data_IF_222319298445
#
_entry.id   IF_222319298445
#
_cell.length_a   1.000
_cell.length_b   1.000
_cell.length_c   1.000
_cell.angle_alpha   90.00
_cell.angle_beta   90.00
_cell.angle_gamma   90.00
#
_symmetry.space_group_name_H-M   'P 1'
#
loop_
_entity.id
_entity.type
_entity.pdbx_description
1 polymer ?
#
# COMPACT_ATOMS: atom_id res chain seq x y z
N UNK A 1 -12.82 22.74 6.06
CA UNK A 1 -12.26 21.54 7.33
C UNK A 1 -12.39 20.23 6.95
N UNK A 2 -11.61 18.86 6.58
CA UNK A 2 -11.90 17.85 5.95
C UNK A 2 -12.27 16.78 7.09
N UNK A 3 -14.34 16.74 6.89
CA UNK A 3 -14.73 15.94 8.11
C UNK A 3 -13.85 14.25 7.94
N UNK A 4 -12.99 13.76 6.90
CA UNK A 4 -12.14 12.59 6.94
C UNK A 4 -10.85 12.86 8.37
N UNK A 5 -10.69 13.96 8.33
CA UNK A 5 -9.91 14.19 9.94
C UNK A 5 -9.99 13.44 10.82
N UNK A 6 -11.22 14.49 11.37
CA UNK A 6 -12.02 14.29 12.50
C UNK A 6 -12.61 13.20 12.50
N UNK A 7 -12.94 12.04 11.19
CA UNK A 7 -13.93 10.92 11.43
C UNK A 7 -12.42 9.96 11.80
N UNK A 8 -11.20 9.82 11.71
CA UNK A 8 -9.95 8.81 11.71
C UNK A 8 -9.90 9.21 13.77
N UNK A 9 -9.90 10.68 14.24
CA UNK A 9 -9.60 10.58 15.46
C UNK A 9 -11.32 9.73 16.32
N UNK A 10 -12.13 10.30 15.98
CA UNK A 10 -13.07 9.65 16.83
C UNK A 10 -13.42 8.07 16.30
N UNK A 11 -13.11 7.68 15.01
CA UNK A 11 -13.01 6.13 14.84
C UNK A 11 -12.43 5.22 15.91
N UNK A 12 -10.87 5.90 16.77
CA UNK A 12 -10.20 5.21 17.99
C UNK A 12 -11.02 5.97 19.37
N UNK A 13 -11.58 6.56 19.07
CA UNK A 13 -11.99 7.59 20.64
C UNK A 13 -12.76 6.47 21.17
N UNK A 14 -12.84 6.29 22.64
CA UNK A 14 -13.48 5.52 23.30
C UNK A 14 -14.85 6.04 23.66
N UNK A 15 -15.15 7.52 23.39
CA UNK A 15 -16.34 8.57 23.34
C UNK A 15 -17.11 8.25 22.00
N UNK A 16 -16.60 7.86 21.13
CA UNK A 16 -17.26 7.43 19.95
C UNK A 16 -18.83 6.25 20.41
N UNK A 17 -19.70 6.99 19.48
CA UNK A 17 -21.28 5.98 19.19
C UNK A 17 -21.72 6.18 17.99
N UNK A 18 -22.21 5.28 17.61
CA UNK A 18 -23.10 4.99 16.15
C UNK A 18 -23.81 5.52 16.48
N UNK A 19 -24.40 6.28 15.62
CA UNK A 19 -25.42 6.79 15.08
C UNK A 19 -26.46 6.05 13.88
N UNK A 20 -27.12 5.58 13.32
CA UNK A 20 -28.10 4.66 12.27
C UNK A 20 -28.05 5.86 10.98
N UNK A 21 -28.36 6.88 11.13
CA UNK A 21 -28.37 7.88 10.73
C UNK A 21 -27.11 9.01 10.43
N UNK A 22 -26.60 9.06 11.67
CA UNK A 22 -25.66 10.54 11.01
C UNK A 22 -23.81 9.58 11.18
N UNK A 23 -24.00 7.99 11.20
CA UNK A 23 -22.62 7.50 11.41
C UNK A 23 -21.91 7.33 12.80
N UNK A 24 -20.80 7.41 12.85
CA UNK A 24 -19.86 7.81 14.04
C UNK A 24 -20.04 9.39 14.51
N UNK A 25 -20.44 9.40 15.58
CA UNK A 25 -21.04 11.09 16.63
C UNK A 25 -19.81 11.09 18.07
N UNK A 26 -19.91 11.81 18.81
CA UNK A 26 -19.79 12.05 19.60
C UNK A 26 -20.70 11.75 20.62
N UNK A 27 -20.23 10.50 21.52
CA UNK A 27 -21.19 10.68 22.77
C UNK A 27 -21.25 11.61 23.53
N UNK A 28 -20.23 12.24 23.94
CA UNK A 28 -20.27 13.51 24.89
C UNK A 28 -21.53 14.74 24.19
N UNK A 29 -21.70 14.83 23.29
CA UNK A 29 -22.34 16.02 22.59
C UNK A 29 -23.28 15.30 22.17
N UNK A 30 -23.40 13.97 21.61
CA UNK A 30 -24.69 13.43 20.54
C UNK A 30 -24.54 14.01 19.04
N UNK A 31 -23.49 14.61 18.58
CA UNK A 31 -23.54 15.50 17.18
C UNK A 31 -21.83 15.25 16.85
N UNK A 32 -21.37 15.28 15.37
CA UNK A 32 -20.75 15.58 14.46
C UNK A 32 -19.20 16.26 15.34
N UNK A 33 -18.01 15.87 15.01
CA UNK A 33 -16.98 16.31 15.63
C UNK A 33 -16.93 17.65 14.94
N UNK A 34 -16.89 18.67 15.69
CA UNK A 34 -16.62 20.15 15.40
C UNK A 34 -15.32 20.59 15.39
N UNK A 35 -14.14 19.89 16.07
CA UNK A 35 -12.97 19.82 16.22
C UNK A 35 -12.06 20.35 15.24
N UNK A 36 -11.29 21.22 15.00
CA UNK A 36 -10.50 21.53 14.09
C UNK A 36 -9.28 20.69 13.83
N UNK A 37 -8.23 20.51 14.55
CA UNK A 37 -6.78 20.08 14.80
C UNK A 37 -7.08 19.05 15.92
N UNK A 38 -7.79 19.46 16.99
CA UNK A 38 -7.68 18.26 17.75
C UNK A 38 -8.99 18.58 19.21
N UNK A 39 -9.09 17.21 19.47
CA UNK A 39 -10.27 17.52 20.56
C UNK A 39 -9.65 17.23 21.87
N UNK A 40 -10.77 18.44 22.82
CA UNK A 40 -9.74 18.00 24.04
C UNK A 40 -10.70 17.47 24.83
N UNK A 41 -11.39 16.61 24.77
CA UNK A 41 -12.29 15.49 25.25
C UNK A 41 -11.95 14.12 24.64
N UNK A 42 -10.62 14.45 23.55
CA UNK A 42 -10.39 13.00 23.05
C UNK A 42 -9.48 11.98 23.75
N UNK A 43 -10.03 10.46 24.15
CA UNK A 43 -9.58 9.43 24.99
C UNK A 43 -9.53 8.26 23.99
N UNK A 44 -8.15 7.78 23.64
CA UNK A 44 -8.17 7.18 22.87
C UNK A 44 -8.44 5.43 23.31
N UNK A 45 -8.86 4.87 22.76
CA UNK A 45 -9.47 3.05 22.55
C UNK A 45 -8.39 2.31 22.28
N UNK A 46 -7.22 2.21 23.05
CA UNK A 46 -6.16 1.15 22.42
C UNK A 46 -6.03 0.12 21.82
N UNK A 47 -7.76 -0.72 22.02
CA UNK A 47 -7.86 -2.28 21.67
C UNK A 47 -8.53 -1.87 20.32
N UNK A 48 -9.20 -0.45 20.07
CA UNK A 48 -9.86 -0.23 18.65
C UNK A 48 -9.28 0.19 17.66
N UNK A 49 -8.12 0.48 18.28
CA UNK A 49 -6.56 1.74 17.71
C UNK A 49 -5.94 -0.30 17.21
N UNK A 50 -5.28 -0.90 17.59
CA UNK A 50 -5.00 -2.33 17.49
C UNK A 50 -5.55 -2.27 16.51
N UNK A 51 -6.75 -3.06 16.61
CA UNK A 51 -8.06 -3.41 15.29
C UNK A 51 -8.17 -3.00 14.32
N UNK A 52 -7.91 -1.67 14.84
CA UNK A 52 -7.99 -0.76 13.00
C UNK A 52 -6.32 -1.22 12.44
N UNK A 53 -5.31 -0.85 13.15
CA UNK A 53 -4.00 -0.70 12.85
C UNK A 53 -3.89 -2.90 11.87
N UNK A 54 -4.38 -3.48 12.70
CA UNK A 54 -4.16 -5.19 12.25
C UNK A 54 -5.22 -4.71 10.86
N UNK A 55 -6.22 -4.18 10.77
CA UNK A 55 -7.12 -4.56 9.23
C UNK A 55 -6.73 -3.56 8.12
N UNK A 56 -5.81 -2.43 8.50
CA UNK A 56 -4.89 -1.23 7.86
C UNK A 56 -3.74 -2.81 7.51
N UNK A 57 -2.62 -2.99 7.81
CA UNK A 57 -1.70 -3.71 7.82
C UNK A 57 -2.76 -5.07 6.72
N UNK A 58 -3.57 -5.87 7.52
CA UNK A 58 -4.03 -7.11 6.85
C UNK A 58 -4.25 -6.55 4.74
N UNK A 59 -5.66 -4.94 5.04
CA UNK A 59 -5.16 -4.68 3.95
C UNK A 59 -4.28 -4.37 2.71
N UNK A 60 -2.78 -3.76 3.33
CA UNK A 60 -1.62 -3.71 2.80
C UNK A 60 -1.51 -4.64 2.17
N UNK A 61 -1.09 -5.92 3.10
CA UNK A 61 -0.15 -6.99 2.55
C UNK A 61 -1.32 -7.75 1.41
N UNK A 62 -2.85 -7.25 1.52
CA UNK A 62 -3.82 -7.99 0.33
C UNK A 62 -3.01 -7.19 -0.80
N UNK A 63 -3.28 -5.56 -0.91
CA UNK A 63 -2.95 -5.60 -1.92
C UNK A 63 -1.43 -5.36 -2.65
N UNK A 64 -0.16 -5.68 -1.84
CA UNK A 64 1.00 -6.45 -1.87
C UNK A 64 1.15 -7.56 -2.62
N UNK A 65 0.29 -8.76 -2.65
CA UNK A 65 -0.04 -9.56 -3.09
C UNK A 65 -0.71 -9.77 -4.51
N UNK A 66 -1.90 -8.99 -5.04
CA UNK A 66 -1.92 -8.77 -6.13
C UNK A 66 -1.26 -8.39 -6.82
N UNK A 67 0.14 -7.45 -6.79
CA UNK A 67 1.16 -6.68 -7.24
C UNK A 67 2.59 -7.60 -7.64
N UNK A 68 2.40 -8.48 -6.70
CA UNK A 68 3.78 -9.59 -6.72
C UNK A 68 3.24 -10.59 -7.68
N UNK A 69 2.04 -10.71 -8.47
CA UNK A 69 1.42 -12.21 -8.97
C UNK A 69 1.58 -13.25 -8.88
N UNK A 70 1.74 -13.44 -7.67
CA UNK A 70 2.05 -14.46 -6.87
C UNK A 70 3.72 -14.91 -6.90
N UNK A 71 4.21 -14.35 -7.08
CA UNK A 71 5.64 -14.73 -6.92
C UNK A 71 6.59 -14.85 -5.71
N UNK A 72 5.84 -14.25 -4.82
CA UNK A 72 5.93 -14.40 -3.53
C UNK A 72 5.62 -15.71 -2.48
N UNK A 73 5.55 -17.29 -3.59
CA UNK A 73 5.48 -18.57 -3.19
C UNK A 73 6.85 -19.07 -3.41
N UNK A 74 7.45 -18.23 -4.24
CA UNK A 74 9.18 -18.38 -4.25
C UNK A 74 10.05 -17.92 -3.76
N UNK A 75 9.69 -17.17 -2.34
CA UNK A 75 10.44 -16.42 -1.75
C UNK A 75 11.24 -14.80 -2.37
N UNK A 76 10.67 -14.59 -3.53
CA UNK A 76 10.80 -13.25 -3.47
C UNK A 76 9.73 -11.71 -3.60
N UNK A 77 10.29 -11.74 -1.93
CA UNK A 77 9.64 -10.38 -1.46
C UNK A 77 9.34 -9.01 -2.27
N UNK A 78 10.33 -8.81 -3.08
CA UNK A 78 10.22 -7.65 -4.28
C UNK A 78 9.41 -7.84 -5.55
N UNK A 79 8.32 -6.91 -5.51
CA UNK A 79 8.53 -6.95 -7.42
C UNK A 79 9.19 -6.61 -8.13
N UNK A 80 10.42 -5.85 -8.11
CA UNK A 80 11.36 -5.64 -8.63
C UNK A 80 12.63 -6.61 -9.03
N UNK A 81 12.58 -7.07 -8.38
CA UNK A 81 13.76 -8.58 -7.89
C UNK A 81 13.12 -9.64 -8.84
N UNK A 82 11.71 -10.06 -8.92
CA UNK A 82 11.05 -10.71 -9.83
C UNK A 82 11.11 -10.20 -11.21
N UNK A 83 10.91 -8.50 -11.68
CA UNK A 83 11.53 -8.33 -12.77
C UNK A 83 12.69 -8.24 -13.34
N UNK A 84 13.79 -8.20 -12.81
CA UNK A 84 14.98 -7.83 -12.86
C UNK A 84 15.22 -9.76 -13.36
N UNK A 85 14.95 -10.59 -12.44
CA UNK A 85 15.27 -12.53 -13.24
C UNK A 85 14.36 -12.59 -14.61
N UNK A 86 13.21 -11.71 -14.90
CA UNK A 86 12.56 -12.10 -16.24
C UNK A 86 13.30 -11.35 -16.84
N UNK A 87 13.48 -10.55 -16.66
CA UNK A 87 14.45 -9.44 -18.02
C UNK A 87 15.82 -10.12 -17.94
N UNK A 88 16.54 -10.59 -17.41
CA UNK A 88 17.67 -11.40 -17.51
C UNK A 88 17.96 -12.74 -18.26
N UNK A 89 17.04 -13.88 -17.54
CA UNK A 89 16.86 -14.82 -18.27
C UNK A 89 15.39 -14.39 -19.70
N UNK A 90 15.33 -13.42 -20.46
CA UNK A 90 14.73 -12.71 -21.55
C UNK A 90 16.15 -12.92 -22.16
N UNK A 91 16.61 -11.68 -21.73
CA UNK A 91 18.34 -11.42 -22.32
C UNK A 91 18.80 -12.03 -22.87
N UNK A 92 19.29 -13.27 -21.66
CA UNK A 92 20.12 -14.44 -21.80
C UNK A 92 19.65 -15.28 -22.93
N UNK A 93 18.32 -15.34 -22.83
CA UNK A 93 17.93 -16.33 -24.37
C UNK A 93 18.13 -15.75 -25.78
N UNK A 94 17.77 -14.37 -25.75
CA UNK A 94 17.93 -12.89 -26.69
C UNK A 94 19.52 -13.60 -27.66
N UNK A 95 20.47 -13.40 -26.65
CA UNK A 95 21.88 -13.52 -26.84
C UNK A 95 22.02 -15.01 -27.60
N UNK A 96 21.49 -16.07 -27.20
CA UNK A 96 21.46 -17.31 -27.50
C UNK A 96 20.96 -17.60 -28.94
N UNK A 97 20.23 -17.10 -29.33
CA UNK A 97 19.23 -16.77 -30.31
C UNK A 97 20.06 -16.28 -31.54
N UNK A 98 20.81 -14.93 -30.97
CA UNK A 98 21.56 -14.03 -31.94
C UNK A 98 22.87 -14.94 -32.67
N UNK A 99 23.33 -15.81 -31.29
CA UNK A 99 24.66 -16.69 -31.76
C UNK A 99 24.43 -17.78 -32.72
N UNK A 100 23.83 -18.23 -32.35
CA UNK A 100 22.90 -19.49 -33.10
C UNK A 100 22.14 -19.54 -34.29
N UNK A 101 21.35 -18.90 -34.46
CA UNK A 101 20.53 -18.49 -35.76
C UNK A 101 20.41 -16.95 -36.61
N UNK A 102 21.23 -16.50 -35.90
CA UNK A 102 21.83 -15.01 -36.44
C UNK A 102 20.87 -13.99 -36.85
N UNK A 103 19.00 -14.30 -36.62
CA UNK A 103 18.45 -14.12 -36.64
C UNK A 103 17.49 -14.01 -35.78
N UNK A 104 16.88 -12.51 -34.38
CA UNK A 104 16.35 -12.58 -33.66
C UNK A 104 14.94 -12.83 -34.16
N UNK A 105 14.16 -14.06 -33.40
CA UNK A 105 12.79 -13.92 -33.38
C UNK A 105 11.81 -12.72 -33.03
N UNK A 106 10.95 -12.32 -33.74
CA UNK A 106 9.79 -11.12 -32.75
C UNK A 106 9.50 -11.38 -32.08
N UNK A 107 9.47 -12.54 -31.30
CA UNK A 107 8.89 -13.10 -30.36
C UNK A 107 9.75 -12.95 -29.10
N UNK A 108 11.12 -12.34 -29.30
CA UNK A 108 12.24 -11.72 -28.36
C UNK A 108 12.00 -10.69 -28.14
N UNK A 109 11.41 -9.56 -29.13
CA UNK A 109 11.14 -8.43 -28.89
C UNK A 109 9.80 -8.15 -27.83
N UNK A 110 8.99 -9.04 -28.35
CA UNK A 110 7.75 -8.84 -27.72
C UNK A 110 7.98 -9.41 -25.87
N UNK A 111 8.82 -10.34 -25.88
CA UNK A 111 9.14 -10.81 -24.74
C UNK A 111 9.92 -9.63 -23.57
N UNK A 112 10.92 -8.90 -24.20
CA UNK A 112 11.99 -7.61 -24.14
C UNK A 112 11.07 -6.42 -23.84
N UNK A 113 9.68 -6.07 -24.48
CA UNK A 113 8.87 -5.40 -24.33
C UNK A 113 7.74 -5.69 -22.86
N UNK A 114 7.54 -6.74 -22.82
CA UNK A 114 6.38 -7.05 -22.04
C UNK A 114 7.21 -7.00 -20.88
N UNK A 115 8.88 -7.18 -20.67
CA UNK A 115 9.49 -6.93 -19.29
C UNK A 115 9.83 -6.07 -19.28
N UNK A 116 9.62 -4.91 -20.15
CA UNK A 116 9.87 -3.45 -19.43
C UNK A 116 8.83 -3.17 -19.13
N UNK A 117 7.93 -3.37 -19.65
CA UNK A 117 6.59 -2.76 -19.20
C UNK A 117 6.21 -3.21 -17.49
N UNK A 118 6.75 -4.65 -17.35
CA UNK A 118 6.24 -5.20 -16.00
C UNK A 118 7.26 -4.61 -15.27
N UNK A 119 8.83 -4.20 -15.47
CA UNK A 119 9.36 -3.64 -14.35
C UNK A 119 8.81 -1.77 -14.23
N UNK A 120 8.90 -1.12 -15.44
CA UNK A 120 8.13 0.34 -15.34
C UNK A 120 6.88 0.08 -14.14
N UNK A 121 6.31 -0.60 -14.08
CA UNK A 121 5.05 -1.13 -13.22
C UNK A 121 5.29 -1.06 -11.78
N UNK A 122 6.47 -2.29 -11.79
CA UNK A 122 7.07 -1.93 -10.50
C UNK A 122 7.93 -1.11 -9.87
N UNK A 123 8.42 -0.37 -10.63
CA UNK A 123 9.47 0.50 -10.36
C UNK A 123 8.72 1.67 -10.02
N UNK A 124 7.94 2.21 -10.42
CA UNK A 124 6.55 3.18 -10.48
C UNK A 124 5.76 2.60 -8.84
N UNK A 125 5.69 1.38 -8.31
CA UNK A 125 5.10 1.23 -7.35
C UNK A 125 5.85 1.06 -6.42
N UNK A 126 7.04 0.68 -6.59
CA UNK A 126 8.04 0.83 -5.22
C UNK A 126 8.24 1.82 -4.98
N UNK A 127 8.32 2.63 -5.52
CA UNK A 127 8.69 4.42 -5.35
C UNK A 127 7.96 5.04 -4.26
N UNK A 128 6.20 4.59 -5.00
CA UNK A 128 5.07 5.19 -4.35
C UNK A 128 4.67 4.12 -3.25
N UNK A 129 5.47 2.82 -2.70
CA UNK A 129 5.50 2.82 -1.86
C UNK A 129 6.51 3.38 -0.27
N UNK A 130 7.42 3.67 -0.96
CA UNK A 130 8.77 4.26 -0.43
C UNK A 130 7.83 5.66 0.79
N UNK A 131 7.24 6.40 0.09
CA UNK A 131 6.58 7.77 0.10
C UNK A 131 5.77 7.06 1.14
N UNK A 132 4.59 6.36 1.37
CA UNK A 132 3.40 6.08 2.17
C UNK A 132 4.59 5.60 3.50
N UNK A 133 5.49 4.51 3.23
CA UNK A 133 6.27 4.67 4.28
C UNK A 133 6.80 5.47 5.33
N UNK A 134 7.56 6.60 4.65
CA UNK A 134 8.28 7.69 5.04
C UNK A 134 6.65 8.52 5.64
N UNK A 135 5.78 8.14 4.88
CA UNK A 135 4.28 9.46 5.26
C UNK A 135 3.89 8.87 6.61
N UNK A 136 3.91 7.37 6.79
CA UNK A 136 2.99 6.76 7.96
C UNK A 136 4.26 6.95 8.93
N UNK A 137 5.46 7.00 8.74
CA UNK A 137 6.39 7.05 9.96
C UNK A 137 6.28 7.99 11.13
N UNK A 138 5.81 9.67 10.18
CA UNK A 138 5.72 10.94 10.32
C UNK A 138 4.29 10.89 11.04
N UNK A 139 3.50 10.30 10.27
CA UNK A 139 2.17 10.51 11.01
C UNK A 139 1.89 9.80 12.90
N UNK A 140 2.55 8.47 12.39
CA UNK A 140 2.97 7.84 13.99
C UNK A 140 3.71 8.53 14.67
N UNK A 141 4.75 9.59 14.76
CA UNK A 141 5.76 10.28 15.27
C UNK A 141 4.13 11.85 15.75
N UNK A 142 3.75 11.54 15.03
CA UNK A 142 2.89 13.10 14.95
C UNK A 142 1.21 12.90 16.09
N UNK A 143 1.21 11.17 16.62
CA UNK A 143 0.39 10.73 17.28
C UNK A 143 0.45 10.60 19.08
N UNK A 144 1.94 10.58 18.83
CA UNK A 144 2.78 10.49 20.01
C UNK A 144 2.94 11.86 21.11
N UNK A 145 2.63 12.94 20.06
CA UNK A 145 2.52 14.45 21.12
C UNK A 145 1.06 14.60 21.74
#
# INVERSE_FOLDING_TARGET
MERQHQLKFCQICKNRKFDLQRGVVCGLTDDYATFDADCEDYNVDHDAYEKQKEKDDARRLAKEKELTGGLNAIGIRNGIAAGIIITSVGVLWLIIEIVVSGFPSWISAIISLFGIVTLVKGVKHYRSRESLATRGKNNDELLDF
#
